data_IF_579919469309
#
_entry.id   IF_579919469309
#
_cell.length_a   1.000
_cell.length_b   1.000
_cell.length_c   1.000
_cell.angle_alpha   90.00
_cell.angle_beta   90.00
_cell.angle_gamma   90.00
#
_symmetry.space_group_name_H-M   'P 1'
#
loop_
_entity.id
_entity.type
_entity.pdbx_description
1 polymer ?
#
# COMPACT_ATOMS: atom_id res chain seq x y z
N UNK A 1 -7.79 3.21 17.20
CA UNK A 1 -7.23 2.01 16.88
C UNK A 1 -6.32 2.85 15.27
N UNK A 2 -5.25 3.47 15.64
CA UNK A 2 -4.17 3.50 14.81
C UNK A 2 -3.92 2.84 13.13
N UNK A 3 -4.94 3.45 12.70
CA UNK A 3 -4.55 3.05 11.06
C UNK A 3 -3.52 4.11 10.69
N UNK A 4 -2.57 4.06 10.70
CA UNK A 4 -1.08 4.86 10.36
C UNK A 4 -1.38 5.40 8.74
N UNK A 5 -2.82 4.69 8.01
CA UNK A 5 -2.20 5.16 6.22
C UNK A 5 -3.62 4.79 5.38
N UNK A 6 -3.84 5.39 4.77
CA UNK A 6 -5.12 5.24 3.91
C UNK A 6 -5.07 4.54 2.72
N UNK A 7 -3.74 4.55 2.41
CA UNK A 7 -3.41 3.40 1.09
C UNK A 7 -2.56 2.67 1.13
N UNK A 8 -2.78 1.55 0.64
CA UNK A 8 -1.38 0.59 -0.30
C UNK A 8 -1.56 0.01 -1.53
N UNK A 9 -0.70 0.30 -2.17
CA UNK A 9 -0.05 -0.50 -3.54
C UNK A 9 0.89 -1.65 -3.54
N UNK A 10 0.20 -2.33 -3.72
CA UNK A 10 1.50 -3.86 -4.37
C UNK A 10 1.59 -4.04 -5.40
N UNK A 11 2.54 -4.29 -6.34
CA UNK A 11 3.31 -4.38 -7.75
C UNK A 11 4.24 -4.86 -7.74
N UNK A 12 4.38 -5.53 -8.40
CA UNK A 12 5.39 -6.73 -8.79
C UNK A 12 6.57 -5.93 -9.78
N UNK A 13 7.61 -6.08 -9.11
CA UNK A 13 9.21 -5.23 -9.65
C UNK A 13 10.05 -6.58 -9.54
N UNK A 14 10.71 -6.92 -10.75
CA UNK A 14 11.39 -7.77 -11.12
C UNK A 14 10.72 -9.23 -10.59
N UNK A 15 11.63 -9.50 -9.46
CA UNK A 15 11.81 -11.01 -9.03
C UNK A 15 10.94 -10.75 -7.34
N UNK A 16 10.56 -9.41 -7.08
CA UNK A 16 10.17 -9.17 -5.60
C UNK A 16 8.50 -8.06 -5.88
N UNK A 17 7.82 -8.02 -4.80
CA UNK A 17 6.83 -7.17 -4.73
C UNK A 17 7.20 -5.83 -3.75
N UNK A 18 6.73 -4.87 -4.36
CA UNK A 18 7.07 -3.79 -3.72
C UNK A 18 5.23 -3.00 -3.30
N UNK A 19 5.36 -2.73 -1.86
CA UNK A 19 4.33 -2.40 -1.51
C UNK A 19 4.85 -0.88 -1.13
N UNK A 20 3.94 -0.06 -1.58
CA UNK A 20 3.68 1.85 -1.67
C UNK A 20 2.83 1.89 -0.77
N UNK A 21 2.62 2.77 0.30
CA UNK A 21 2.06 3.13 1.57
C UNK A 21 1.95 4.54 1.83
N UNK A 22 0.66 5.13 1.91
CA UNK A 22 1.12 6.57 2.40
C UNK A 22 -0.97 7.06 2.42
N UNK A 23 -1.09 8.51 2.11
CA UNK A 23 -2.47 8.73 2.51
C UNK A 23 -3.04 9.60 0.72
N UNK A 24 -3.94 8.81 0.84
CA UNK A 24 -4.83 8.79 -0.31
C UNK A 24 -6.17 10.02 0.59
N UNK A 25 -6.30 10.92 1.24
CA UNK A 25 -6.61 11.62 2.17
C UNK A 25 -5.97 12.88 2.96
N UNK A 26 -6.24 13.99 2.33
CA UNK A 26 -5.62 15.24 3.13
C UNK A 26 -6.58 16.06 3.71
N UNK A 27 -6.66 16.57 4.74
CA UNK A 27 -7.98 17.45 5.54
C UNK A 27 -9.62 16.51 4.88
N UNK A 28 -9.53 15.63 4.99
CA UNK A 28 -11.05 15.15 4.66
C UNK A 28 -11.22 15.18 3.09
N UNK A 29 -9.92 15.26 2.53
CA UNK A 29 -10.64 15.65 0.99
C UNK A 29 -9.75 14.46 0.15
N UNK A 30 -10.36 13.64 -0.77
CA UNK A 30 -9.55 12.31 -1.61
C UNK A 30 -8.81 13.32 -2.54
N UNK A 31 -7.24 12.54 -2.28
CA UNK A 31 -6.24 13.54 -3.32
C UNK A 31 -6.48 12.51 -4.82
N UNK A 32 -6.17 13.56 -5.99
CA UNK A 32 -5.81 12.98 -6.94
C UNK A 32 -4.95 11.91 -7.39
N UNK A 33 -3.48 11.90 -6.59
CA UNK A 33 -2.40 11.39 -6.64
C UNK A 33 -2.13 10.92 -5.09
N UNK A 34 -1.93 9.80 -4.78
CA UNK A 34 -1.49 9.52 -3.20
C UNK A 34 -0.27 10.33 -2.85
N UNK A 35 -0.26 10.71 -1.42
CA UNK A 35 1.01 11.09 -1.10
C UNK A 35 1.46 9.82 -0.74
N UNK A 36 3.00 9.27 -1.47
CA UNK A 36 3.89 8.18 -0.72
C UNK A 36 4.34 8.36 -0.15
N UNK A 37 4.26 7.97 1.18
CA UNK A 37 5.04 8.13 2.77
C UNK A 37 6.25 6.96 2.11
N UNK A 38 6.13 5.93 2.05
CA UNK A 38 7.52 5.18 1.92
C UNK A 38 6.99 3.78 1.10
N UNK A 39 8.18 2.74 1.19
CA UNK A 39 7.82 1.59 0.08
C UNK A 39 8.75 0.52 0.69
N UNK A 40 8.17 -0.46 0.59
CA UNK A 40 8.88 -1.56 1.16
C UNK A 40 8.79 -3.11 0.40
N UNK A 41 10.18 -3.96 0.38
CA UNK A 41 10.59 -4.82 -0.87
C UNK A 41 10.03 -6.14 -0.14
N UNK A 42 9.11 -6.91 -0.50
CA UNK A 42 9.19 -8.09 -0.37
C UNK A 42 9.46 -9.46 -1.09
N UNK A 43 9.87 -10.08 -0.96
CA UNK A 43 10.44 -11.73 -1.85
C UNK A 43 9.38 -12.79 -2.43
N UNK A 44 7.66 -12.20 -1.74
CA UNK A 44 6.85 -13.14 -2.43
C UNK A 44 5.41 -11.92 -2.35
N UNK A 45 4.52 -12.35 -3.01
CA UNK A 45 2.92 -11.71 -3.04
C UNK A 45 2.38 -12.07 -1.94
N UNK A 46 2.68 -12.99 -0.71
CA UNK A 46 1.78 -13.45 0.64
C UNK A 46 2.51 -12.38 1.48
N UNK A 47 3.81 -12.76 1.13
CA UNK A 47 4.65 -11.41 2.59
C UNK A 47 4.17 -10.26 2.40
N UNK A 48 4.07 -9.59 1.28
CA UNK A 48 3.88 -8.40 0.79
C UNK A 48 2.30 -7.99 1.41
N UNK A 49 1.47 -8.76 0.75
CA UNK A 49 -0.34 -8.58 1.07
C UNK A 49 -0.21 -8.76 2.89
N UNK A 50 0.36 -9.62 3.36
CA UNK A 50 0.49 -9.93 5.10
C UNK A 50 1.16 -8.04 5.60
N UNK A 51 2.08 -7.95 5.09
CA UNK A 51 2.33 -6.19 5.81
C UNK A 51 0.96 -5.51 5.31
N UNK A 52 1.15 -5.14 4.03
CA UNK A 52 -0.36 -4.11 3.97
C UNK A 52 -1.18 -4.18 4.55
N UNK A 53 -2.14 -5.66 5.07
CA UNK A 53 -2.85 -5.83 5.75
C UNK A 53 -2.73 -5.56 7.39
N UNK A 54 -1.89 -5.30 7.57
CA UNK A 54 -1.13 -4.99 9.21
C UNK A 54 -1.36 -3.26 8.83
N UNK A 55 -1.45 -2.66 8.01
CA UNK A 55 -1.06 -0.92 8.30
C UNK A 55 -2.16 -0.17 7.73
N UNK A 56 -2.93 -0.95 7.08
CA UNK A 56 -4.09 -0.53 5.87
C UNK A 56 -5.51 -1.45 5.99
N UNK A 57 -6.54 -1.21 6.10
CA UNK A 57 -7.84 -1.49 6.05
C UNK A 57 -7.28 -2.71 4.42
N UNK A 58 -8.21 -3.67 4.09
CA UNK A 58 -8.46 -4.96 3.06
C UNK A 58 -8.55 -3.61 1.93
N UNK A 59 -9.74 -3.10 1.71
CA UNK A 59 -10.60 -2.50 1.03
C UNK A 59 -9.43 -1.34 0.55
N UNK A 60 -8.44 -0.67 1.06
CA UNK A 60 -7.45 -0.30 0.09
C UNK A 60 -6.21 -0.59 0.05
N UNK A 61 -6.57 -1.69 -0.36
CA UNK A 61 -4.86 -2.29 -0.67
C UNK A 61 -5.63 -2.41 -2.09
N UNK A 62 -4.66 -2.10 -3.25
CA UNK A 62 -4.51 -2.05 -4.41
C UNK A 62 -3.66 -2.84 -4.86
N UNK A 63 -4.03 -4.00 -5.77
CA UNK A 63 -2.85 -4.94 -6.45
C UNK A 63 -2.55 -4.37 -7.88
N UNK A 64 -1.53 -4.70 -8.33
CA UNK A 64 -1.18 -4.38 -9.80
C UNK A 64 -1.19 -5.61 -9.86
N UNK A 65 -1.73 -5.93 -11.14
CA UNK A 65 -1.72 -7.56 -11.83
C UNK A 65 -0.43 -7.15 -12.64
N UNK A 66 0.59 -8.06 -13.09
CA UNK A 66 1.39 -8.28 -14.36
C UNK A 66 0.41 -8.48 -15.89
#
# INVERSE_FOLDING_TARGET
MKIKYDYCKIAPHQDKYIVEYGHNTYKGNTLPSPIKVADRTFSTEKKAVRFAKKIVATEYIEKVKK
#
